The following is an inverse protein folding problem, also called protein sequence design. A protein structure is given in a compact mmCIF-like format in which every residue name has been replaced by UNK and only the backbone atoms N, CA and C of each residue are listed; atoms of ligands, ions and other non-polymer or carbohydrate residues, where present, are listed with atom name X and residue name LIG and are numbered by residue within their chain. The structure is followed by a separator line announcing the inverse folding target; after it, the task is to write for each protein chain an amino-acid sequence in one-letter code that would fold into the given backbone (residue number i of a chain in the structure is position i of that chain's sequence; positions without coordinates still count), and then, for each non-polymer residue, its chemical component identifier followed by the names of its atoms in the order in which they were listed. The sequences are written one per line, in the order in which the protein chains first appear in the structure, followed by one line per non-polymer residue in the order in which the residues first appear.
data_IF_373094585268
#
_entry.id   IF_373094585268
#
_cell.length_a   1.000
_cell.length_b   1.000
_cell.length_c   1.000
_cell.angle_alpha   90.00
_cell.angle_beta   90.00
_cell.angle_gamma   90.00
#
_symmetry.space_group_name_H-M   'P 1'
#
loop_
_entity.id
_entity.type
_entity.pdbx_description
1 polymer ?
#
# COMPACT_ATOMS: atom_id res chain seq x y z
N UNK A 1 -12.52 -42.07 98.56
CA UNK A 1 -13.32 -40.45 99.29
C UNK A 1 -13.05 -39.01 98.70
N UNK A 2 -14.36 -38.72 98.28
CA UNK A 2 -14.45 -37.42 98.44
C UNK A 2 -13.80 -36.30 97.15
N UNK A 3 -14.04 -35.50 96.02
CA UNK A 3 -15.50 -34.72 96.30
C UNK A 3 -15.19 -34.07 94.95
N UNK A 4 -16.17 -34.12 94.11
CA UNK A 4 -16.05 -32.94 92.78
C UNK A 4 -16.85 -31.56 93.52
N UNK A 5 -16.03 -30.53 92.58
CA UNK A 5 -17.38 -30.13 91.46
C UNK A 5 -16.57 -29.37 90.26
N UNK A 6 -16.99 -29.23 89.44
CA UNK A 6 -16.93 -28.15 88.28
C UNK A 6 -17.61 -26.39 88.22
N UNK A 7 -17.87 -25.54 87.64
CA UNK A 7 -17.02 -25.19 86.11
C UNK A 7 -16.68 -24.03 85.91
N UNK A 8 -16.28 -23.37 84.71
CA UNK A 8 -16.13 -22.46 83.91
C UNK A 8 -15.38 -21.75 83.34
N UNK A 9 -15.82 -21.67 81.38
CA UNK A 9 -15.35 -20.44 80.66
C UNK A 9 -14.44 -19.87 80.11
N UNK A 10 -14.24 -19.82 79.24
CA UNK A 10 -13.27 -18.71 78.30
C UNK A 10 -13.86 -17.22 77.94
N UNK A 11 -12.98 -16.22 77.72
CA UNK A 11 -12.53 -16.28 76.28
C UNK A 11 -10.93 -15.11 75.93
N UNK A 12 -10.65 -15.02 74.58
CA UNK A 12 -10.39 -13.92 73.40
C UNK A 12 -8.87 -14.14 73.76
N UNK A 13 -8.67 -14.56 72.45
CA UNK A 13 -7.28 -13.60 71.98
C UNK A 13 -7.42 -13.65 70.41
N UNK A 14 -7.59 -12.54 70.29
CA UNK A 14 -7.78 -11.70 69.03
C UNK A 14 -6.62 -10.88 68.33
N UNK A 15 -6.55 -9.72 67.43
CA UNK A 15 -5.89 -10.94 65.90
C UNK A 15 -4.42 -10.04 65.42
N UNK A 16 -4.29 -10.46 64.45
CA UNK A 16 -3.75 -9.74 63.46
C UNK A 16 -2.31 -9.81 63.14
N UNK A 17 -1.50 -10.27 62.03
CA UNK A 17 -1.40 -9.93 60.55
C UNK A 17 -1.04 -10.87 59.92
N UNK A 18 -1.14 -11.29 58.74
CA UNK A 18 -0.90 -12.61 57.95
C UNK A 18 -0.57 -11.49 56.90
N UNK A 19 0.73 -12.32 56.11
CA UNK A 19 1.11 -11.23 54.80
C UNK A 19 0.68 -11.80 53.80
N UNK A 20 -0.20 -11.10 52.86
CA UNK A 20 -1.04 -11.73 51.88
C UNK A 20 -0.29 -12.01 50.51
N UNK A 21 -0.63 -13.10 50.32
CA UNK A 21 -0.18 -13.81 49.04
C UNK A 21 -1.13 -13.38 47.75
N UNK A 22 0.07 -12.40 47.11
CA UNK A 22 -0.94 -12.06 46.00
C UNK A 22 0.24 -11.53 44.70
N UNK A 23 0.88 -11.94 43.98
CA UNK A 23 1.98 -11.89 43.29
C UNK A 23 2.10 -13.00 42.51
N UNK A 24 1.37 -13.26 41.59
CA UNK A 24 1.06 -13.77 40.60
C UNK A 24 -0.01 -12.89 39.41
N UNK A 25 0.15 -12.64 38.14
CA UNK A 25 -1.24 -12.36 37.24
C UNK A 25 -1.01 -11.56 36.64
N UNK A 26 -0.70 -10.29 36.72
CA UNK A 26 -0.24 -9.03 36.38
C UNK A 26 0.50 -8.63 34.94
N UNK A 27 1.19 -9.86 34.21
CA UNK A 27 2.30 -10.03 32.90
C UNK A 27 1.37 -10.38 32.20
N UNK A 28 0.46 -10.85 31.56
CA UNK A 28 -0.09 -11.15 30.37
C UNK A 28 -0.47 -10.07 29.38
N UNK A 29 -1.06 -8.90 29.75
CA UNK A 29 -2.13 -8.53 29.36
C UNK A 29 -1.41 -7.40 28.32
N UNK A 30 0.15 -6.96 28.28
CA UNK A 30 0.55 -5.77 27.21
C UNK A 30 1.46 -6.65 26.30
N UNK A 31 1.19 -7.91 25.89
CA UNK A 31 2.12 -8.67 24.55
C UNK A 31 0.97 -8.44 23.41
N UNK A 32 -0.70 -8.11 23.55
CA UNK A 32 -1.34 -7.91 22.57
C UNK A 32 -1.64 -6.72 21.58
N UNK A 33 -0.50 -5.90 21.66
CA UNK A 33 -1.06 -4.63 21.24
C UNK A 33 -0.06 -4.11 20.25
N UNK A 34 1.19 -5.11 20.44
CA UNK A 34 2.35 -5.21 19.16
C UNK A 34 2.04 -6.03 18.00
N UNK A 35 1.13 -6.43 17.39
CA UNK A 35 0.62 -6.78 16.25
C UNK A 35 0.49 -5.34 15.62
N UNK A 36 1.75 -4.89 15.01
CA UNK A 36 1.47 -4.03 14.05
C UNK A 36 0.68 -4.40 12.91
N UNK A 37 -0.61 -3.21 12.64
CA UNK A 37 -1.61 -3.47 11.57
C UNK A 37 -1.03 -4.49 10.50
N UNK A 38 -0.75 -5.35 9.94
CA UNK A 38 -0.74 -6.20 8.84
C UNK A 38 -1.91 -5.34 7.90
N UNK A 39 -1.82 -4.48 7.28
CA UNK A 39 -2.89 -4.04 6.46
C UNK A 39 -3.07 -5.10 5.36
N UNK A 40 -4.16 -5.38 5.67
CA UNK A 40 -4.90 -6.36 4.47
C UNK A 40 -4.83 -5.72 3.15
N UNK A 41 -4.02 -6.17 2.59
CA UNK A 41 -4.36 -5.57 1.20
C UNK A 41 -4.68 -6.72 -0.11
N UNK A 42 -4.93 -8.29 0.82
CA UNK A 42 -5.22 -9.31 -0.21
C UNK A 42 -6.39 -8.95 -1.27
N UNK A 43 -7.21 -8.28 -1.03
CA UNK A 43 -8.51 -7.58 -1.34
C UNK A 43 -8.39 -7.22 -3.13
N UNK A 44 -6.89 -6.53 -2.85
CA UNK A 44 -6.60 -6.07 -4.19
C UNK A 44 -5.49 -6.82 -5.45
N UNK A 45 -5.29 -8.48 -4.85
CA UNK A 45 -4.90 -8.99 -5.63
C UNK A 45 -5.91 -9.70 -6.99
N UNK A 46 -5.41 -9.57 -7.97
CA UNK A 46 -6.23 -9.35 -9.13
C UNK A 46 -6.76 -10.97 -9.68
N UNK A 47 -6.40 -12.06 -9.42
CA UNK A 47 -6.27 -13.51 -9.91
C UNK A 47 -6.63 -13.57 -11.49
N UNK A 48 -7.85 -13.80 -11.38
CA UNK A 48 -8.30 -13.76 -12.76
C UNK A 48 -9.04 -12.57 -13.65
N UNK A 49 -9.39 -11.43 -12.78
CA UNK A 49 -9.62 -10.01 -13.08
C UNK A 49 -8.52 -9.31 -13.25
N UNK A 50 -8.85 -7.53 -13.54
CA UNK A 50 -7.79 -6.60 -12.97
C UNK A 50 -8.17 -5.09 -12.80
N UNK A 51 -7.73 -4.60 -12.53
CA UNK A 51 -8.19 -3.15 -12.45
C UNK A 51 -8.04 -2.36 -13.60
N UNK A 52 -9.12 -1.43 -13.92
CA UNK A 52 -8.99 -0.83 -14.94
C UNK A 52 -9.74 0.92 -14.74
N UNK A 53 -9.32 1.63 -15.52
CA UNK A 53 -10.12 2.79 -15.53
C UNK A 53 -9.51 4.07 -16.84
N UNK A 54 -9.91 5.14 -16.50
CA UNK A 54 -9.55 6.12 -17.11
C UNK A 54 -8.51 6.91 -16.78
N UNK A 55 -8.12 7.80 -17.32
CA UNK A 55 -7.12 9.04 -16.92
C UNK A 55 -7.94 9.78 -16.38
N UNK A 56 -7.77 10.51 -15.01
CA UNK A 56 -8.45 11.94 -14.85
C UNK A 56 -8.52 12.59 -15.80
N UNK A 57 -9.51 13.50 -16.53
CA UNK A 57 -9.65 14.40 -16.71
C UNK A 57 -9.31 15.93 -16.19
N UNK A 58 -8.51 16.62 -17.27
CA UNK A 58 -7.82 17.82 -16.83
C UNK A 58 -6.49 18.04 -17.48
N UNK A 59 -6.23 19.57 -18.04
CA UNK A 59 -5.02 19.55 -18.43
C UNK A 59 -3.57 19.39 -17.12
N UNK A 60 -4.67 20.23 -16.14
CA UNK A 60 -3.20 20.44 -14.63
C UNK A 60 -2.85 19.31 -13.95
N UNK A 61 -3.63 18.05 -14.33
CA UNK A 61 -3.34 16.64 -13.95
C UNK A 61 -2.59 15.31 -14.87
N UNK A 62 -2.57 16.08 -15.88
CA UNK A 62 -1.76 15.20 -17.12
C UNK A 62 -0.77 15.98 -18.00
N UNK A 63 0.22 15.16 -18.03
CA UNK A 63 1.51 15.74 -19.50
C UNK A 63 1.84 14.39 -19.69
N UNK A 64 2.17 14.33 -20.95
CA UNK A 64 2.33 13.27 -22.09
C UNK A 64 1.58 12.05 -22.13
N UNK A 65 0.27 12.12 -22.03
CA UNK A 65 -0.98 11.43 -21.75
C UNK A 65 -2.15 11.58 -22.76
N UNK A 66 -2.56 10.68 -23.43
CA UNK A 66 -3.71 11.62 -24.14
C UNK A 66 -4.95 11.38 -23.05
N UNK A 67 -5.98 12.11 -23.33
CA UNK A 67 -7.31 12.58 -22.66
C UNK A 67 -8.34 11.28 -22.65
N UNK A 68 -8.23 10.37 -23.22
CA UNK A 68 -8.90 8.86 -23.62
C UNK A 68 -8.08 7.94 -22.89
N UNK A 69 -6.63 7.95 -22.89
CA UNK A 69 -5.84 6.84 -22.30
C UNK A 69 -7.17 6.04 -21.05
N UNK A 70 -6.58 4.24 -21.38
CA UNK A 70 -7.24 4.21 -20.10
C UNK A 70 -5.85 3.09 -20.04
N UNK A 71 -5.85 2.99 -18.49
CA UNK A 71 -4.81 1.68 -17.78
C UNK A 71 -5.82 1.20 -17.48
N UNK A 72 -4.89 -0.53 -17.58
CA UNK A 72 -5.17 -1.85 -16.64
C UNK A 72 -4.04 -2.22 -15.94
N UNK A 73 -4.64 -2.94 -15.05
CA UNK A 73 -3.46 -3.29 -13.65
C UNK A 73 -3.47 -4.73 -13.61
N UNK A 74 -2.97 -5.54 -13.52
CA UNK A 74 -2.45 -6.82 -12.57
C UNK A 74 -1.84 -6.40 -11.68
N UNK A 75 -2.17 -7.02 -10.29
CA UNK A 75 -1.44 -6.73 -8.85
C UNK A 75 -1.25 -8.17 -8.84
N UNK A 76 -0.59 -8.90 -8.12
CA UNK A 76 0.16 -10.03 -6.86
C UNK A 76 0.39 -9.63 -5.44
N UNK A 77 -0.58 -9.56 -4.84
CA UNK A 77 -0.33 -9.00 -3.44
C UNK A 77 0.66 -9.86 -2.62
N UNK A 78 0.71 -11.18 -2.74
CA UNK A 78 1.50 -12.11 -2.02
C UNK A 78 2.94 -12.05 -2.56
N UNK A 79 3.15 -11.13 -4.18
CA UNK A 79 4.44 -10.94 -4.46
C UNK A 79 4.71 -9.40 -4.88
N UNK A 80 4.39 -8.82 -3.74
CA UNK A 80 4.36 -7.01 -3.99
C UNK A 80 6.02 -6.77 -4.53
N UNK A 81 7.31 -7.62 -3.58
CA UNK A 81 8.80 -7.52 -3.74
C UNK A 81 9.48 -7.87 -4.70
N UNK A 82 8.95 -8.92 -5.69
CA UNK A 82 9.25 -9.66 -6.81
C UNK A 82 8.69 -9.61 -8.34
N UNK A 83 7.42 -10.16 -7.87
CA UNK A 83 6.73 -9.81 -9.19
C UNK A 83 5.01 -10.05 -9.26
N UNK A 84 5.20 -8.13 -8.47
CA UNK A 84 4.22 -7.56 -8.45
C UNK A 84 2.90 -7.58 -8.98
N UNK A 85 3.21 -7.91 -10.73
CA UNK A 85 2.47 -7.76 -11.52
C UNK A 85 2.50 -7.05 -13.03
N UNK A 86 1.71 -6.47 -13.66
CA UNK A 86 2.08 -5.62 -14.85
C UNK A 86 1.06 -4.70 -15.26
N UNK A 87 1.27 -3.58 -15.84
CA UNK A 87 0.42 -2.45 -16.54
C UNK A 87 0.27 -2.28 -17.76
N UNK A 88 -0.79 -2.01 -18.49
CA UNK A 88 -1.02 -2.07 -19.86
C UNK A 88 -2.33 -0.99 -20.18
N UNK A 89 -1.68 0.18 -20.93
CA UNK A 89 -2.25 1.41 -21.70
C UNK A 89 -2.93 0.90 -23.05
N UNK A 90 -4.28 1.48 -23.04
CA UNK A 90 -5.31 1.89 -24.55
C UNK A 90 -4.48 2.30 -25.75
N UNK A 91 -3.13 3.51 -25.35
CA UNK A 91 -2.53 3.61 -26.07
C UNK A 91 -1.22 2.83 -26.61
N UNK A 92 -1.24 1.55 -25.98
CA UNK A 92 -0.14 1.04 -26.33
C UNK A 92 1.68 1.23 -25.79
N UNK A 93 1.55 2.13 -25.37
CA UNK A 93 2.49 2.39 -24.16
C UNK A 93 3.20 1.45 -23.59
N UNK A 94 2.04 0.94 -22.80
CA UNK A 94 2.49 0.04 -21.67
C UNK A 94 1.62 -1.22 -22.30
N UNK A 95 2.41 -2.45 -22.58
CA UNK A 95 2.04 -3.80 -22.90
C UNK A 95 2.56 -4.83 -22.21
N UNK A 96 1.80 -4.85 -21.16
CA UNK A 96 1.87 -6.22 -20.05
C UNK A 96 3.43 -5.34 -19.64
N UNK A 97 3.49 -4.57 -18.98
CA UNK A 97 4.76 -4.21 -18.83
C UNK A 97 5.20 -4.41 -17.29
N UNK A 98 6.08 -5.03 -17.35
CA UNK A 98 6.46 -5.45 -15.53
C UNK A 98 6.32 -4.18 -15.14
N UNK A 99 5.65 -4.26 -13.13
CA UNK A 99 5.86 -3.40 -12.13
C UNK A 99 7.13 -4.25 -11.70
N UNK A 100 8.07 -3.41 -11.83
CA UNK A 100 9.38 -3.16 -11.35
C UNK A 100 9.80 -2.95 -9.81
N UNK A 101 9.70 -3.95 -8.71
CA UNK A 101 10.34 -3.24 -7.40
C UNK A 101 11.40 -2.44 -7.27
N UNK A 102 11.27 -1.48 -6.63
CA UNK A 102 12.55 -0.65 -6.16
C UNK A 102 12.80 -0.84 -4.81
N UNK A 103 13.58 -2.36 -4.11
CA UNK A 103 13.77 -2.95 -2.85
C UNK A 103 14.02 -1.58 -1.85
N UNK A 104 14.88 -0.80 -2.45
CA UNK A 104 15.56 0.58 -1.24
C UNK A 104 14.32 1.28 -1.14
N UNK A 105 13.35 1.57 -1.75
CA UNK A 105 12.25 2.37 -0.93
C UNK A 105 11.31 1.95 -0.27
N UNK A 106 11.07 0.62 -0.21
CA UNK A 106 10.44 -0.26 0.74
C UNK A 106 10.97 -0.10 2.51
N UNK A 107 12.19 0.69 3.05
CA UNK A 107 12.83 0.46 3.87
C UNK A 107 13.21 2.52 4.03
N UNK A 108 12.66 2.74 2.65
CA UNK A 108 12.63 4.50 2.65
C UNK A 108 11.80 5.39 2.97
N UNK A 109 11.97 6.37 3.42
CA UNK A 109 10.51 7.35 4.38
C UNK A 109 9.55 7.64 3.14
N UNK A 110 10.11 7.80 1.76
CA UNK A 110 9.55 7.68 0.44
C UNK A 110 8.26 7.17 0.40
N UNK A 111 8.36 5.49 0.91
CA UNK A 111 7.53 4.43 1.35
C UNK A 111 6.31 5.33 1.65
N UNK A 112 6.53 5.97 2.76
CA UNK A 112 5.44 6.62 3.54
C UNK A 112 4.73 7.70 3.10
N UNK A 113 4.92 8.58 2.10
CA UNK A 113 4.15 9.02 1.56
C UNK A 113 2.72 8.98 1.25
N UNK A 114 1.87 10.30 1.36
CA UNK A 114 0.52 10.09 1.41
C UNK A 114 -0.10 11.27 0.70
N UNK A 115 -0.72 10.32 -0.39
CA UNK A 115 -1.35 11.60 -1.37
C UNK A 115 -2.71 12.13 -1.42
N UNK A 116 -3.58 12.24 0.53
CA UNK A 116 -4.54 12.78 0.37
C UNK A 116 -5.05 11.48 0.94
N UNK A 117 -6.08 11.94 1.75
CA UNK A 117 -7.03 10.68 2.61
C UNK A 117 -7.18 9.36 1.77
N UNK A 118 -7.64 8.32 2.37
CA UNK A 118 -8.71 7.19 1.99
C UNK A 118 -7.39 6.60 1.34
N UNK A 119 -6.75 6.34 1.38
CA UNK A 119 -5.40 5.61 1.19
C UNK A 119 -5.11 4.33 2.39
N UNK A 120 -5.10 3.07 1.83
CA UNK A 120 -4.50 2.10 2.72
C UNK A 120 -3.16 1.73 2.54
N UNK A 121 -1.94 1.86 1.56
CA UNK A 121 -1.09 2.08 1.12
C UNK A 121 -0.94 2.34 -0.06
N UNK A 122 0.53 3.20 -0.22
CA UNK A 122 1.04 3.45 -1.65
C UNK A 122 2.19 2.48 -1.94
N UNK A 123 2.00 1.64 -2.88
CA UNK A 123 3.37 1.13 -3.46
C UNK A 123 4.00 1.53 -4.53
N UNK A 124 5.00 1.68 -4.69
CA UNK A 124 6.05 2.38 -5.82
C UNK A 124 6.84 1.39 -6.83
N UNK A 125 6.91 1.33 -7.74
CA UNK A 125 7.33 0.67 -8.80
C UNK A 125 7.88 1.57 -10.27
N UNK A 126 8.60 0.98 -10.54
CA UNK A 126 9.15 1.33 -11.66
C UNK A 126 8.53 0.72 -13.41
N UNK A 127 8.40 1.25 -14.55
CA UNK A 127 7.70 -0.09 -15.71
C UNK A 127 8.64 0.83 -16.92
N UNK A 128 8.86 0.42 -17.69
CA UNK A 128 9.42 0.69 -18.67
C UNK A 128 8.52 0.69 -20.06
N UNK A 129 8.09 1.86 -20.55
CA UNK A 129 6.85 2.35 -21.62
C UNK A 129 7.75 1.63 -22.61
N UNK A 130 7.12 1.35 -23.78
CA UNK A 130 7.56 1.07 -25.38
C UNK A 130 7.22 2.13 -26.33
N UNK A 131 8.44 2.98 -26.80
CA UNK A 131 8.42 4.05 -27.80
C UNK A 131 6.90 4.03 -28.54
N UNK A 132 6.29 4.85 -28.95
CA UNK A 132 5.14 4.77 -30.07
C UNK A 132 5.72 4.99 -31.13
N UNK A 133 4.90 4.74 -31.94
CA UNK A 133 5.53 5.06 -33.50
C UNK A 133 5.42 6.84 -33.60
N UNK A 134 6.80 7.37 -34.44
CA UNK A 134 7.13 8.12 -34.32
C UNK A 134 7.88 8.84 -32.89
N UNK A 135 7.51 8.17 -32.01
CA UNK A 135 8.01 8.56 -30.29
C UNK A 135 10.20 8.64 -30.52
N UNK A 136 10.78 9.20 -29.28
CA UNK A 136 12.02 9.20 -29.46
C UNK A 136 12.30 8.20 -28.48
N UNK A 137 13.53 7.39 -28.42
CA UNK A 137 14.18 6.13 -28.24
C UNK A 137 14.23 6.63 -26.42
N UNK A 138 14.51 7.78 -25.99
CA UNK A 138 14.65 8.32 -24.84
C UNK A 138 13.17 8.03 -23.91
N UNK A 139 11.84 8.07 -24.49
CA UNK A 139 10.54 7.66 -24.22
C UNK A 139 10.35 6.03 -23.61
N UNK A 140 11.53 5.04 -23.39
CA UNK A 140 11.60 3.66 -23.26
C UNK A 140 11.74 4.06 -22.08
N UNK A 141 12.33 5.14 -21.47
CA UNK A 141 13.21 5.37 -20.01
C UNK A 141 11.61 4.77 -19.19
N UNK A 142 12.66 4.53 -17.77
CA UNK A 142 11.81 4.15 -16.52
C UNK A 142 10.47 5.35 -16.27
N UNK A 143 9.12 4.75 -16.18
CA UNK A 143 8.35 5.52 -15.71
C UNK A 143 8.09 5.00 -14.11
N UNK A 144 7.95 5.86 -13.24
CA UNK A 144 7.24 5.66 -11.86
C UNK A 144 5.96 5.57 -11.63
N UNK A 145 5.38 4.25 -10.96
CA UNK A 145 4.23 3.89 -11.15
C UNK A 145 4.06 3.98 -9.53
N UNK A 146 2.91 4.61 -9.21
CA UNK A 146 2.33 4.70 -7.48
C UNK A 146 1.11 4.21 -7.99
N UNK A 147 0.71 3.03 -7.16
CA UNK A 147 -0.22 1.98 -6.91
C UNK A 147 -0.88 2.55 -5.81
N UNK A 148 -2.00 3.53 -5.59
CA UNK A 148 -2.28 3.63 -4.08
C UNK A 148 -3.78 2.75 -4.16
N UNK A 149 -4.16 1.53 -2.79
CA UNK A 149 -4.68 0.88 -2.71
C UNK A 149 -5.74 1.60 -1.69
N UNK A 150 -6.50 1.71 -2.32
CA UNK A 150 -8.08 2.82 -1.76
C UNK A 150 -8.81 1.87 -0.75
N UNK A 151 -9.56 2.75 0.20
CA UNK A 151 -10.24 1.93 1.11
C UNK A 151 -11.49 1.77 0.66
N UNK A 152 -12.04 2.32 -0.55
CA UNK A 152 -13.18 1.68 -1.33
C UNK A 152 -12.76 0.61 -1.96
N UNK A 153 -12.06 -0.07 -1.72
CA UNK A 153 -11.09 -1.08 -2.70
C UNK A 153 -11.21 -0.92 -4.10
N UNK A 154 -10.85 0.07 -4.34
CA UNK A 154 -10.55 0.91 -5.79
C UNK A 154 -8.62 1.22 -5.93
N UNK A 155 -7.96 1.42 -6.94
CA UNK A 155 -6.70 1.31 -7.17
C UNK A 155 -6.41 2.48 -8.05
N UNK A 156 -6.20 3.90 -7.31
CA UNK A 156 -5.52 5.12 -8.16
C UNK A 156 -4.17 4.68 -8.79
N UNK A 157 -3.66 4.77 -9.66
CA UNK A 157 -2.48 4.81 -10.50
C UNK A 157 -1.80 6.24 -10.66
N UNK A 158 -0.29 6.51 -10.36
CA UNK A 158 -0.08 7.62 -10.84
C UNK A 158 1.12 7.00 -11.49
N UNK A 159 1.35 7.54 -12.59
CA UNK A 159 2.72 7.79 -13.93
C UNK A 159 3.63 9.26 -12.80
N UNK A 160 4.50 9.14 -13.16
CA UNK A 160 5.22 9.96 -13.23
C UNK A 160 6.96 10.02 -14.15
N UNK A 161 7.28 11.00 -14.37
CA UNK A 161 8.67 10.81 -15.02
C UNK A 161 8.96 12.33 -16.09
N UNK A 162 10.10 12.43 -15.29
CA UNK A 162 10.64 14.38 -15.46
C UNK A 162 9.42 15.19 -15.27
N UNK A 163 10.29 16.42 -15.30
CA UNK A 163 9.80 17.60 -14.93
C UNK A 163 9.41 17.98 -16.21
N UNK A 164 7.84 18.84 -16.23
CA UNK A 164 7.43 19.66 -17.54
C UNK A 164 8.65 21.09 -17.84
N UNK A 165 9.12 20.67 -18.84
CA UNK A 165 10.53 22.41 -19.04
C UNK A 165 9.26 23.46 -18.90
N UNK A 166 9.43 24.42 -18.29
CA UNK A 166 8.93 25.73 -18.03
C UNK A 166 9.11 26.75 -19.06
N UNK A 167 10.07 26.13 -20.39
CA UNK A 167 10.33 27.29 -21.16
C UNK A 167 9.85 26.53 -22.44
N UNK A 168 9.13 27.40 -23.46
CA UNK A 168 8.58 26.46 -24.44
C UNK A 168 9.95 26.18 -25.64
N UNK A 169 11.04 25.50 -24.92
CA UNK A 169 12.19 25.36 -26.10
C UNK A 169 12.02 23.64 -26.29
N UNK A 170 12.76 23.38 -27.35
CA UNK A 170 12.95 22.22 -27.55
C UNK A 170 13.99 21.47 -26.29
N UNK A 171 12.95 20.11 -26.15
CA UNK A 171 13.83 19.10 -24.83
C UNK A 171 14.73 18.97 -25.51
N UNK A 172 15.81 19.14 -24.33
CA UNK A 172 17.77 18.75 -24.95
C UNK A 172 17.70 17.50 -25.24
N UNK A 173 18.32 16.71 -26.04
CA UNK A 173 18.52 15.50 -26.35
C UNK A 173 19.04 14.81 -25.48
N UNK A 174 18.51 13.09 -25.46
CA UNK A 174 18.92 12.06 -24.37
C UNK A 174 17.34 12.40 -22.99
N UNK A 175 16.67 13.59 -23.28
CA UNK A 175 15.45 13.86 -21.95
C UNK A 175 14.33 13.31 -22.90
N UNK A 176 13.71 12.16 -21.79
CA UNK A 176 12.66 11.75 -21.87
C UNK A 176 10.98 12.80 -22.25
N UNK A 177 10.37 12.33 -22.83
CA UNK A 177 9.11 13.55 -22.73
C UNK A 177 8.40 13.09 -21.12
N UNK A 178 8.36 14.16 -20.49
CA UNK A 178 7.82 14.32 -19.40
C UNK A 178 6.32 13.74 -19.44
N UNK A 179 6.30 12.36 -18.37
CA UNK A 179 4.56 12.10 -18.18
C UNK A 179 4.63 12.25 -16.95
N UNK A 180 3.13 12.87 -16.67
CA UNK A 180 2.05 13.11 -15.73
C UNK A 180 1.26 12.43 -16.46
N UNK A 181 0.00 11.33 -14.99
CA UNK A 181 -1.10 10.91 -14.91
C UNK A 181 -1.72 10.61 -13.85
N UNK A 182 -3.08 10.72 -13.64
CA UNK A 182 -3.59 9.82 -12.44
C UNK A 182 -4.77 9.30 -13.25
N UNK A 183 -4.64 7.92 -12.83
CA UNK A 183 -5.92 6.94 -13.50
C UNK A 183 -6.72 6.51 -12.07
N UNK A 184 -7.93 6.63 -11.96
CA UNK A 184 -8.91 5.89 -10.90
C UNK A 184 -9.32 4.30 -11.57
N UNK A 185 -9.03 3.00 -10.86
CA UNK A 185 -9.19 1.79 -11.49
C UNK A 185 -10.04 1.33 -10.62
N UNK A 186 -11.00 0.66 -11.06
CA UNK A 186 -11.95 -0.13 -10.65
C UNK A 186 -11.72 -1.63 -10.89
N UNK A 187 -12.39 -2.60 -10.15
CA UNK A 187 -12.00 -4.18 -10.37
C UNK A 187 -12.78 -4.34 -11.86
N UNK A 188 -12.34 -5.52 -12.85
CA UNK A 188 -13.37 -5.77 -13.67
C UNK A 188 -12.59 -6.77 -13.89
N UNK A 189 -13.86 -8.09 -14.61
CA UNK A 189 -13.07 -9.67 -14.71
C UNK A 189 -12.38 -9.60 -15.86
N UNK A 190 -11.84 -10.59 -16.03
CA UNK A 190 -11.58 -10.97 -17.52
C UNK A 190 -9.81 -10.40 -17.57
N UNK A 191 -8.76 -10.72 -18.13
CA UNK A 191 -7.38 -9.77 -18.48
C UNK A 191 -7.63 -8.39 -18.85
N UNK A 192 -6.48 -8.02 -18.96
CA UNK A 192 -6.31 -6.88 -19.58
C UNK A 192 -6.21 -6.75 -21.07
N UNK A 193 -6.81 -6.29 -21.85
CA UNK A 193 -7.29 -6.83 -23.25
C UNK A 193 -7.08 -5.57 -24.51
N UNK A 194 -6.65 -4.66 -24.11
CA UNK A 194 -6.30 -3.75 -25.52
C UNK A 194 -5.54 -3.60 -26.22
#
# INVERSE_FOLDING_TARGET
MKKTPRPDRAPDLAPGLAPDLTIVVATLAASALLLGACRDVSKFSTHDGRFEGRVVAGNLVRAGIGDDTRMCVTLDTERLQDTPGTVTTSDGRFRAAPLRPIPQLWHDPLSTLTFGDGRIQNLLYAASPTPLDGGQPEDSQDVFVILSLMQSKQIEARLLRGAPQTDAGVSPPGVATPMFAVFQLQEEPGPCSF
#
